data_IF_913398497922
#
_entry.id   IF_913398497922
#
_cell.length_a   1.000
_cell.length_b   1.000
_cell.length_c   1.000
_cell.angle_alpha   90.00
_cell.angle_beta   90.00
_cell.angle_gamma   90.00
#
_symmetry.space_group_name_H-M   'P 1'
#
loop_
_entity.id
_entity.type
_entity.pdbx_description
1 polymer ?
#
# COMPACT_ATOMS: atom_id res chain seq x y z
N UNK A 1 -13.26 -13.74 22.18
CA UNK A 1 -12.04 -13.09 22.09
C UNK A 1 -11.81 -13.44 20.59
N UNK A 2 -11.68 -11.83 19.91
CA UNK A 2 -11.66 -11.88 18.48
C UNK A 2 -10.00 -11.86 18.19
N UNK A 3 -9.09 -12.45 18.91
CA UNK A 3 -7.86 -12.21 18.78
C UNK A 3 -6.72 -11.27 18.89
N UNK A 4 -7.92 -10.34 19.39
CA UNK A 4 -6.96 -9.02 19.78
C UNK A 4 -6.79 -8.95 21.35
N UNK A 5 -5.29 -8.32 21.95
CA UNK A 5 -6.40 -7.97 23.39
C UNK A 5 -6.74 -6.83 24.15
N UNK A 6 -7.16 -6.90 24.96
CA UNK A 6 -8.30 -5.89 25.39
C UNK A 6 -7.29 -4.23 25.36
N UNK A 7 -6.31 -4.28 25.72
CA UNK A 7 -5.45 -3.25 25.20
C UNK A 7 -5.55 -2.66 24.33
N UNK A 8 -5.18 -3.11 22.83
CA UNK A 8 -5.08 -2.93 21.88
C UNK A 8 -6.42 -2.51 20.94
N UNK A 9 -7.52 -3.23 22.03
CA UNK A 9 -9.08 -2.45 21.78
C UNK A 9 -9.24 -1.22 22.17
N UNK A 10 -8.74 -1.07 23.24
CA UNK A 10 -9.10 -0.21 23.88
C UNK A 10 -7.93 1.38 23.69
N UNK A 11 -7.27 1.08 22.73
CA UNK A 11 -6.12 2.01 22.34
C UNK A 11 -6.64 2.54 21.19
N UNK A 12 -7.28 1.70 20.26
CA UNK A 12 -7.91 2.04 18.86
C UNK A 12 -9.47 2.54 19.16
N UNK A 13 -10.13 2.30 20.33
CA UNK A 13 -11.24 2.80 20.50
C UNK A 13 -12.70 1.33 20.35
N UNK A 14 -11.76 0.45 20.08
CA UNK A 14 -12.60 -0.86 19.92
C UNK A 14 -13.45 -1.53 21.43
N UNK A 15 -14.10 -2.06 21.34
CA UNK A 15 -14.85 -2.69 22.49
C UNK A 15 -14.63 -3.92 22.69
N UNK A 16 -13.48 -3.94 24.14
CA UNK A 16 -12.84 -5.22 24.61
C UNK A 16 -13.89 -6.26 24.90
N UNK A 17 -15.36 -6.12 24.92
CA UNK A 17 -16.36 -7.32 25.02
C UNK A 17 -17.01 -7.65 23.92
N UNK A 18 -17.13 -7.41 22.62
CA UNK A 18 -17.63 -7.44 21.71
C UNK A 18 -16.99 -8.02 20.51
N UNK A 19 -17.30 -9.85 20.40
CA UNK A 19 -17.01 -10.45 19.56
C UNK A 19 -18.08 -10.77 17.85
N UNK A 20 -17.73 -8.89 17.81
CA UNK A 20 -18.98 -8.75 16.57
C UNK A 20 -18.32 -7.56 15.35
N UNK A 21 -18.08 -7.54 15.26
CA UNK A 21 -17.63 -6.31 14.10
C UNK A 21 -16.49 -7.69 13.53
N UNK A 22 -16.60 -7.92 12.06
CA UNK A 22 -15.46 -8.88 11.63
C UNK A 22 -14.67 -7.85 10.97
N UNK A 23 -14.64 -6.67 10.71
CA UNK A 23 -13.75 -5.81 10.42
C UNK A 23 -12.68 -5.67 11.87
N UNK A 24 -12.85 -5.01 13.22
CA UNK A 24 -12.37 -4.86 13.83
C UNK A 24 -11.14 -5.83 14.34
N UNK A 25 -12.13 -7.42 14.77
CA UNK A 25 -11.21 -8.30 14.86
C UNK A 25 -10.00 -8.35 14.66
N UNK A 26 -9.32 -9.23 15.32
CA UNK A 26 -7.53 -9.82 14.60
C UNK A 26 -7.36 -9.90 13.40
N UNK A 27 -8.59 -10.55 12.51
CA UNK A 27 -8.63 -11.19 11.01
C UNK A 27 -9.19 -10.15 10.08
N UNK A 28 -9.88 -9.09 10.84
CA UNK A 28 -10.62 -8.03 10.35
C UNK A 28 -9.33 -7.13 9.74
N UNK A 29 -10.16 -6.15 9.17
CA UNK A 29 -9.22 -5.28 8.17
C UNK A 29 -10.38 -3.75 8.30
N UNK A 30 -9.55 -3.02 8.94
CA UNK A 30 -10.93 -2.25 9.74
C UNK A 30 -10.97 -0.86 9.14
N UNK A 31 -9.70 -0.43 8.27
CA UNK A 31 -9.53 0.55 7.24
C UNK A 31 -9.55 0.18 5.68
N UNK A 32 -9.36 -0.90 5.63
CA UNK A 32 -10.01 -1.75 3.65
C UNK A 32 -8.82 -1.40 2.97
N UNK A 33 -7.77 -1.48 3.68
CA UNK A 33 -6.35 -1.52 2.94
C UNK A 33 -6.09 -2.74 2.44
N UNK A 34 -6.41 -3.72 2.76
CA UNK A 34 -5.70 -4.89 2.59
C UNK A 34 -4.67 -6.06 3.85
N UNK A 35 -4.44 -4.99 4.80
CA UNK A 35 -3.80 -5.92 5.71
C UNK A 35 -4.89 -6.18 6.94
N UNK A 36 -4.61 -7.27 7.38
CA UNK A 36 -5.38 -7.29 8.67
C UNK A 36 -5.02 -6.75 10.02
N UNK A 37 -5.48 -6.42 10.90
CA UNK A 37 -5.80 -5.41 12.32
C UNK A 37 -4.01 -6.32 12.85
N UNK A 38 -4.34 -7.66 13.31
CA UNK A 38 -3.36 -8.33 13.76
C UNK A 38 -1.51 -7.90 13.27
N UNK A 39 -2.29 -7.90 11.88
CA UNK A 39 -0.24 -8.03 11.05
C UNK A 39 -0.21 -6.25 11.16
N UNK A 40 -1.05 -5.12 11.55
CA UNK A 40 -0.47 -4.03 11.49
C UNK A 40 -0.06 -4.04 12.91
N UNK A 41 -0.89 -4.07 13.45
CA UNK A 41 -0.60 -4.37 15.09
C UNK A 41 0.88 -4.36 15.40
N UNK A 42 1.37 -5.86 15.15
CA UNK A 42 2.64 -6.83 14.81
C UNK A 42 3.69 -5.88 14.02
N UNK A 43 3.36 -5.00 13.42
CA UNK A 43 4.21 -3.78 12.54
C UNK A 43 4.28 -2.73 13.35
N UNK A 44 3.71 -2.00 14.40
CA UNK A 44 3.49 -0.87 14.65
C UNK A 44 2.70 -0.03 13.68
N UNK A 45 2.09 -0.34 13.01
CA UNK A 45 0.72 0.47 12.10
C UNK A 45 -0.16 0.42 12.81
N UNK A 46 -1.06 1.11 11.79
CA UNK A 46 -2.48 1.75 12.71
C UNK A 46 -3.22 1.44 11.93
N UNK A 47 -4.01 0.53 12.25
CA UNK A 47 -5.24 -0.72 11.79
C UNK A 47 -6.44 0.35 11.42
N UNK A 48 -6.61 1.59 11.87
CA UNK A 48 -7.77 2.18 11.51
C UNK A 48 -7.22 3.39 10.42
N UNK A 49 -6.18 3.50 9.73
CA UNK A 49 -5.64 4.02 9.15
C UNK A 49 -4.80 3.59 7.75
N UNK A 50 -5.28 3.49 6.57
CA UNK A 50 -4.94 3.43 5.44
C UNK A 50 -3.42 3.37 4.98
N UNK A 51 -3.47 4.43 5.53
CA UNK A 51 -1.88 4.92 5.43
C UNK A 51 -1.31 5.43 6.82
N UNK A 52 -0.46 4.81 7.39
CA UNK A 52 0.04 4.96 8.64
C UNK A 52 0.81 6.61 9.23
N UNK A 53 1.69 6.80 8.27
CA UNK A 53 2.86 7.49 7.95
C UNK A 53 2.70 9.14 7.25
N UNK A 54 1.47 8.86 6.26
CA UNK A 54 0.41 9.67 5.62
C UNK A 54 1.50 10.31 4.07
N UNK A 55 2.04 9.32 3.64
CA UNK A 55 3.19 9.59 2.51
C UNK A 55 1.72 9.06 0.85
N UNK A 56 1.41 8.99 1.50
CA UNK A 56 -0.03 8.37 0.32
C UNK A 56 -0.20 6.96 -0.30
N UNK A 57 1.16 6.43 -0.10
CA UNK A 57 1.10 4.80 -0.15
C UNK A 57 0.02 4.20 0.87
N UNK A 58 -0.75 2.92 0.63
CA UNK A 58 -1.20 2.41 1.97
C UNK A 58 -0.40 1.48 2.52
N UNK A 59 -0.51 0.96 4.06
CA UNK A 59 0.15 0.09 5.00
C UNK A 59 0.57 -0.90 3.92
N UNK A 60 -0.84 -1.52 3.71
CA UNK A 60 -0.49 -2.89 2.66
C UNK A 60 0.31 -3.12 1.41
N UNK A 61 0.44 -1.69 0.67
CA UNK A 61 1.38 -1.35 -0.57
C UNK A 61 2.82 -1.52 0.24
N UNK A 62 3.16 -0.53 0.96
CA UNK A 62 4.72 -0.59 2.07
C UNK A 62 4.96 -1.99 2.42
N UNK A 63 3.93 -2.86 3.30
CA UNK A 63 4.18 -3.91 3.59
C UNK A 63 4.88 -5.05 2.34
N UNK A 64 3.89 -4.80 1.24
CA UNK A 64 4.67 -5.82 -0.16
C UNK A 64 5.53 -5.07 -1.15
N UNK A 65 5.70 -4.00 -0.60
CA UNK A 65 7.13 -3.30 -1.41
C UNK A 65 8.05 -3.57 -0.38
N UNK A 66 7.99 -3.74 0.74
CA UNK A 66 9.30 -3.63 1.78
C UNK A 66 9.82 -2.31 2.61
N UNK A 67 8.58 -1.31 2.39
CA UNK A 67 8.88 0.05 2.56
C UNK A 67 8.40 0.12 3.82
N UNK A 68 8.97 1.18 4.74
CA UNK A 68 8.65 1.66 6.16
C UNK A 68 7.21 2.50 6.76
N UNK A 69 6.00 1.89 6.52
CA UNK A 69 4.74 2.80 6.71
C UNK A 69 4.66 3.40 8.52
N UNK A 70 6.11 3.56 8.59
CA UNK A 70 5.54 4.43 9.75
C UNK A 70 7.04 5.97 9.68
N UNK A 71 7.47 5.80 8.52
CA UNK A 71 8.91 7.22 8.09
C UNK A 71 8.30 7.43 6.47
N UNK A 72 7.18 8.59 6.42
CA UNK A 72 6.77 9.45 5.72
C UNK A 72 8.36 9.67 4.43
N UNK A 73 9.06 9.82 4.55
CA UNK A 73 10.09 9.27 3.71
C UNK A 73 10.53 8.54 2.62
N UNK A 74 10.07 7.09 3.32
CA UNK A 74 10.25 5.95 2.57
C UNK A 74 9.06 5.69 1.77
N UNK A 75 8.87 5.22 0.04
CA UNK A 75 10.77 5.16 -0.68
C UNK A 75 11.21 6.31 -0.59
N UNK A 76 10.12 7.74 -0.65
CA UNK A 76 10.67 9.08 -1.17
C UNK A 76 10.40 9.36 -2.47
N UNK A 77 9.19 8.77 -3.11
CA UNK A 77 8.35 9.21 -3.96
C UNK A 77 6.87 8.67 -3.48
N UNK A 78 6.11 9.84 -3.86
CA UNK A 78 4.69 9.69 -4.07
C UNK A 78 4.11 9.11 -5.07
N UNK A 79 2.46 8.40 -4.71
CA UNK A 79 2.05 7.47 -5.40
C UNK A 79 1.42 8.23 -6.80
N UNK A 80 0.90 9.54 -6.64
CA UNK A 80 0.43 10.31 -7.62
C UNK A 80 1.92 10.88 -8.55
N UNK A 81 2.73 10.65 -8.32
CA UNK A 81 4.05 11.49 -8.92
C UNK A 81 4.63 10.27 -10.52
N UNK A 82 5.03 11.24 -11.49
CA UNK A 82 5.30 10.51 -12.46
C UNK A 82 6.70 10.89 -12.22
N UNK A 83 7.72 9.83 -11.71
CA UNK A 83 8.96 9.94 -10.85
C UNK A 83 10.04 9.87 -12.50
N UNK A 84 10.23 9.48 -13.26
CA UNK A 84 10.86 9.38 -14.94
C UNK A 84 10.18 9.40 -16.15
N UNK A 85 9.15 10.38 -15.81
CA UNK A 85 8.60 11.42 -17.01
C UNK A 85 8.39 10.92 -17.88
N UNK A 86 7.68 9.69 -17.90
CA UNK A 86 7.06 9.20 -19.15
C UNK A 86 5.48 8.59 -19.17
N UNK A 87 4.94 9.30 -18.34
CA UNK A 87 3.41 10.13 -18.50
C UNK A 87 2.54 9.42 -17.58
N UNK A 88 3.14 8.13 -17.03
CA UNK A 88 2.61 7.15 -15.79
C UNK A 88 2.70 8.04 -14.22
N UNK A 89 2.17 7.60 -13.86
CA UNK A 89 2.25 7.66 -12.20
C UNK A 89 2.97 6.54 -11.56
N UNK A 90 3.80 6.73 -10.65
CA UNK A 90 3.97 5.36 -9.79
C UNK A 90 3.17 4.42 -9.52
N UNK A 91 2.09 4.79 -8.61
CA UNK A 91 0.95 4.00 -8.42
C UNK A 91 0.78 3.49 -9.89
N UNK A 92 0.54 3.75 -10.82
CA UNK A 92 -0.06 3.39 -12.09
C UNK A 92 0.81 2.46 -12.39
N UNK A 93 2.25 2.44 -12.67
CA UNK A 93 3.44 1.45 -13.03
C UNK A 93 3.40 0.58 -11.75
N UNK A 94 3.53 0.51 -10.57
CA UNK A 94 3.57 -0.42 -9.85
C UNK A 94 1.85 -1.42 -10.07
N UNK A 95 0.86 -0.86 -9.99
CA UNK A 95 -0.24 -1.77 -10.77
C UNK A 95 -0.01 -2.42 -12.06
N UNK A 96 0.88 -1.80 -13.20
CA UNK A 96 1.42 -2.42 -14.70
C UNK A 96 2.54 -3.54 -13.97
N UNK A 97 2.78 -3.33 -12.68
CA UNK A 97 4.11 -4.13 -12.16
C UNK A 97 5.43 -3.65 -13.16
N UNK A 98 5.35 -2.26 -13.88
CA UNK A 98 6.62 -1.80 -14.52
C UNK A 98 7.35 -1.07 -13.17
N UNK A 99 8.58 -0.64 -13.74
CA UNK A 99 9.51 0.41 -13.26
C UNK A 99 9.59 1.95 -13.32
N UNK A 100 8.95 2.35 -12.19
CA UNK A 100 8.57 3.29 -11.93
C UNK A 100 10.02 4.88 -11.71
N UNK A 101 10.82 4.21 -11.91
CA UNK A 101 12.20 4.95 -11.94
C UNK A 101 12.79 4.98 -13.30
N UNK A 102 12.67 4.39 -14.45
CA UNK A 102 12.57 3.87 -15.62
C UNK A 102 11.47 4.04 -16.69
N UNK A 103 11.71 5.03 -17.85
CA UNK A 103 10.58 5.40 -18.66
C UNK A 103 10.52 4.47 -19.73
N UNK A 104 11.23 2.91 -19.65
CA UNK A 104 11.02 2.10 -20.79
C UNK A 104 11.70 1.16 -19.79
N UNK A 105 10.76 0.01 -19.31
CA UNK A 105 10.76 -1.12 -18.06
C UNK A 105 11.56 -2.11 -18.71
N UNK A 106 11.00 -2.36 -20.20
CA UNK A 106 11.58 -3.63 -21.11
C UNK A 106 12.83 -3.88 -21.35
N UNK A 107 13.36 -2.50 -21.93
CA UNK A 107 14.25 -1.80 -22.42
C UNK A 107 14.29 -2.42 -24.67
N UNK A 108 13.00 -2.22 -24.69
CA UNK A 108 12.82 -2.26 -26.34
C UNK A 108 13.02 -0.89 -26.69
N UNK A 109 12.95 0.01 -26.30
CA UNK A 109 12.85 1.47 -26.82
C UNK A 109 11.93 2.57 -27.34
N UNK A 110 10.76 1.56 -26.76
CA UNK A 110 9.67 2.27 -26.18
C UNK A 110 9.39 2.90 -24.78
N UNK A 111 8.48 3.77 -24.64
CA UNK A 111 8.57 4.27 -23.24
C UNK A 111 7.22 3.83 -22.63
N UNK A 112 6.92 3.32 -21.64
CA UNK A 112 5.83 2.23 -20.88
C UNK A 112 4.69 3.21 -21.13
N UNK A 113 4.83 4.11 -20.94
CA UNK A 113 3.71 5.63 -20.98
C UNK A 113 2.73 5.31 -22.48
N UNK A 114 3.81 5.39 -23.26
CA UNK A 114 3.57 5.22 -24.87
C UNK A 114 3.09 3.97 -25.23
N UNK A 115 3.34 2.45 -24.68
CA UNK A 115 2.63 1.57 -24.58
C UNK A 115 1.89 1.50 -24.40
N UNK A 116 1.24 1.83 -22.84
CA UNK A 116 0.03 1.90 -22.35
C UNK A 116 -0.71 2.60 -22.79
N UNK A 117 -0.69 3.65 -23.50
CA UNK A 117 -1.56 4.61 -24.31
C UNK A 117 -1.93 3.73 -25.65
N UNK A 118 -1.17 2.96 -26.67
CA UNK A 118 -1.64 2.33 -26.91
C UNK A 118 -2.17 0.51 -27.07
N UNK A 119 -2.30 0.38 -26.04
CA UNK A 119 -2.71 -0.80 -25.21
C UNK A 119 -1.47 -2.30 -25.37
N UNK A 120 -0.61 -1.88 -25.33
CA UNK A 120 0.86 -2.59 -25.42
C UNK A 120 1.43 -3.60 -24.14
N UNK A 121 2.05 -4.15 -24.13
CA UNK A 121 2.30 -4.62 -22.69
C UNK A 121 3.83 -4.11 -21.80
N UNK A 122 3.76 -3.55 -21.19
CA UNK A 122 5.05 -2.54 -20.76
C UNK A 122 6.38 -3.21 -20.18
N UNK A 123 5.73 -4.64 -20.12
CA UNK A 123 7.01 -5.68 -19.89
C UNK A 123 7.73 -6.74 -20.76
N UNK A 124 7.19 -6.44 -22.24
CA UNK A 124 7.07 -6.94 -23.48
C UNK A 124 7.91 -6.55 -24.56
N UNK A 125 9.32 -6.74 -25.03
CA UNK A 125 9.98 -6.51 -25.78
C UNK A 125 9.38 -7.47 -27.30
#
# INVERSE_FOLDING_TARGET
EDGLSDSDELTYGWSPTSDISPEQGSLGDADNDGLFNLAEIGLGLNPTQIDTDADGWSDSVEVEQHWDGLDAGSPGYHPNDDTDNDGLSNLVELDLQSNYLSSDSDNDGLNDGVEHQLGWDVLVA
#
